data_IF_781070801560
#
_entry.id   IF_781070801560
#
_cell.length_a   1.000
_cell.length_b   1.000
_cell.length_c   1.000
_cell.angle_alpha   90.00
_cell.angle_beta   90.00
_cell.angle_gamma   90.00
#
_symmetry.space_group_name_H-M   'P 1'
#
loop_
_entity.id
_entity.type
_entity.pdbx_description
1 polymer ?
#
# COMPACT_ATOMS: atom_id res chain seq x y z
N UNK A 1 31.78 -26.88 -19.24
CA UNK A 1 29.98 -27.83 -19.34
C UNK A 1 29.14 -26.55 -18.99
N UNK A 2 28.59 -26.08 -19.46
CA UNK A 2 27.49 -24.94 -19.45
C UNK A 2 25.90 -25.20 -19.34
N UNK A 3 24.98 -24.07 -18.69
CA UNK A 3 23.85 -23.98 -19.32
C UNK A 3 23.10 -24.64 -18.53
N UNK A 4 22.10 -24.87 -17.49
CA UNK A 4 20.89 -24.77 -17.26
C UNK A 4 20.18 -23.83 -15.81
N UNK A 5 19.96 -22.83 -16.18
CA UNK A 5 19.15 -22.47 -14.91
C UNK A 5 18.40 -20.99 -15.70
N UNK A 6 17.43 -20.85 -15.95
CA UNK A 6 17.16 -19.78 -16.62
C UNK A 6 15.53 -20.51 -17.55
N UNK A 7 14.93 -20.74 -16.97
CA UNK A 7 13.52 -20.81 -17.23
C UNK A 7 12.84 -21.10 -16.25
N UNK A 8 12.08 -20.78 -15.20
CA UNK A 8 11.12 -20.10 -13.91
C UNK A 8 10.64 -19.90 -13.28
N UNK A 9 10.35 -18.45 -13.82
CA UNK A 9 9.85 -17.11 -13.36
C UNK A 9 9.16 -16.26 -14.09
N UNK A 10 8.60 -17.24 -14.93
CA UNK A 10 7.15 -16.36 -16.30
C UNK A 10 6.14 -17.25 -16.07
N UNK A 11 6.26 -18.15 -14.94
CA UNK A 11 4.77 -19.17 -14.89
C UNK A 11 3.33 -18.38 -13.73
N UNK A 12 4.05 -17.50 -12.86
CA UNK A 12 3.17 -17.40 -11.61
C UNK A 12 2.04 -16.09 -11.77
N UNK A 13 2.11 -15.00 -12.89
CA UNK A 13 1.04 -13.93 -13.00
C UNK A 13 0.02 -14.62 -14.01
N UNK A 14 0.57 -15.58 -14.79
CA UNK A 14 -0.69 -15.63 -15.59
C UNK A 14 -1.92 -16.60 -15.04
N UNK A 15 -1.38 -17.37 -13.90
CA UNK A 15 -2.39 -18.43 -13.40
C UNK A 15 -3.70 -17.75 -11.96
N UNK A 16 -3.06 -16.21 -12.09
CA UNK A 16 -4.55 -15.78 -10.97
C UNK A 16 -5.46 -14.89 -11.90
N UNK A 17 -5.05 -14.66 -13.17
CA UNK A 17 -6.19 -14.00 -13.92
C UNK A 17 -6.88 -15.35 -15.09
N UNK A 18 -6.56 -16.29 -14.72
CA UNK A 18 -7.56 -17.09 -15.23
C UNK A 18 -8.66 -17.88 -14.11
N UNK A 19 -8.67 -17.82 -12.58
CA UNK A 19 -9.18 -17.85 -12.11
C UNK A 19 -10.85 -17.18 -12.07
N UNK A 20 -10.41 -16.18 -12.67
CA UNK A 20 -11.97 -15.40 -12.87
C UNK A 20 -12.57 -15.38 -13.95
N UNK A 21 -11.89 -16.48 -14.64
CA UNK A 21 -12.92 -16.59 -15.97
C UNK A 21 -13.89 -17.84 -16.04
N UNK A 22 -13.33 -18.55 -15.07
CA UNK A 22 -14.28 -19.83 -14.95
C UNK A 22 -15.50 -20.13 -13.64
N UNK A 23 -16.36 -18.86 -14.09
CA UNK A 23 -17.61 -19.06 -13.71
C UNK A 23 -18.36 -19.91 -14.98
N UNK A 24 -18.88 -21.26 -14.01
CA UNK A 24 -19.97 -21.49 -15.65
C UNK A 24 -21.21 -20.94 -15.96
N UNK A 25 -21.51 -20.36 -17.44
CA UNK A 25 -22.35 -19.94 -18.07
C UNK A 25 -23.85 -20.37 -17.50
N UNK A 26 -23.88 -20.35 -16.56
CA UNK A 26 -25.30 -21.32 -15.88
C UNK A 26 -25.97 -20.40 -14.85
N UNK A 27 -25.79 -19.15 -15.02
CA UNK A 27 -26.34 -17.91 -13.94
C UNK A 27 -27.34 -17.57 -14.79
N UNK A 28 -28.53 -18.38 -14.65
CA UNK A 28 -29.49 -17.72 -15.02
C UNK A 28 -29.78 -16.29 -14.62
N UNK A 29 -30.14 -15.37 -15.29
CA UNK A 29 -29.99 -13.77 -15.56
C UNK A 29 -31.52 -13.24 -14.28
N UNK A 30 -31.10 -13.66 -12.84
CA UNK A 30 -31.80 -13.14 -11.94
C UNK A 30 -32.02 -11.56 -12.54
N UNK A 31 -32.55 -10.94 -12.14
CA UNK A 31 -32.78 -9.86 -12.23
C UNK A 31 -31.92 -9.25 -11.49
N UNK A 32 -30.70 -8.91 -11.73
CA UNK A 32 -30.00 -7.96 -10.88
C UNK A 32 -30.72 -6.61 -10.42
N UNK A 33 -31.07 -6.48 -8.95
CA UNK A 33 -31.56 -5.62 -8.63
C UNK A 33 -31.02 -4.56 -8.74
N UNK A 34 -30.92 -3.33 -9.87
CA UNK A 34 -30.48 -2.27 -10.32
C UNK A 34 -30.26 -1.19 -8.89
N UNK A 35 -28.72 -1.39 -8.63
CA UNK A 35 -27.78 -1.06 -7.68
C UNK A 35 -27.48 -1.27 -6.44
N UNK A 36 -27.05 -2.84 -6.73
CA UNK A 36 -26.77 -3.85 -5.97
C UNK A 36 -25.03 -3.75 -6.31
N UNK A 37 -24.17 -3.62 -7.07
CA UNK A 37 -22.93 -3.09 -7.52
C UNK A 37 -22.69 -1.47 -7.87
N UNK A 38 -21.54 -1.24 -7.08
CA UNK A 38 -20.85 0.15 -7.61
C UNK A 38 -19.33 0.02 -7.96
N UNK A 39 -18.68 0.58 -8.59
CA UNK A 39 -17.36 1.19 -9.01
C UNK A 39 -17.13 1.82 -8.29
N UNK A 40 -16.05 2.37 -7.78
CA UNK A 40 -15.96 3.11 -6.58
C UNK A 40 -14.42 3.53 -7.35
N UNK A 41 -14.05 4.78 -7.09
CA UNK A 41 -12.78 5.71 -7.11
C UNK A 41 -12.97 6.47 -5.50
N UNK A 42 -10.95 5.96 -5.18
CA UNK A 42 -10.64 7.03 -4.23
C UNK A 42 -9.51 8.27 -4.58
N UNK A 43 -9.68 8.80 -3.53
CA UNK A 43 -8.67 10.10 -3.27
C UNK A 43 -8.64 10.57 -2.03
N UNK A 44 -7.20 10.02 -1.65
CA UNK A 44 -7.03 10.15 -0.19
C UNK A 44 -5.42 10.57 -0.04
N UNK A 45 -5.45 10.33 1.33
CA UNK A 45 -4.04 10.58 1.88
C UNK A 45 -3.18 9.55 2.64
N UNK A 46 -2.20 9.24 2.93
CA UNK A 46 -1.99 7.32 3.58
C UNK A 46 -0.46 8.35 4.36
N UNK A 47 -0.58 8.04 6.00
CA UNK A 47 -0.18 8.15 6.63
C UNK A 47 0.47 7.38 7.65
N UNK A 48 1.98 7.00 7.68
CA UNK A 48 2.45 6.09 7.74
C UNK A 48 2.32 6.07 9.48
N UNK A 49 2.50 4.88 9.53
CA UNK A 49 2.69 4.48 11.46
C UNK A 49 4.13 5.39 11.80
N UNK A 50 3.92 5.85 12.69
CA UNK A 50 4.60 6.93 13.70
C UNK A 50 6.00 5.71 14.53
N UNK A 51 6.89 6.91 14.41
CA UNK A 51 8.34 5.98 14.76
C UNK A 51 7.97 4.85 15.90
N UNK A 52 7.35 5.27 17.06
CA UNK A 52 6.93 4.12 17.90
C UNK A 52 6.33 3.23 17.65
N UNK A 53 5.97 2.93 16.88
CA UNK A 53 4.87 1.82 16.24
C UNK A 53 5.43 1.13 15.76
N UNK A 54 6.52 1.42 14.35
CA UNK A 54 6.88 0.49 13.44
C UNK A 54 7.30 -0.58 13.73
N UNK A 55 7.53 -1.52 12.83
CA UNK A 55 7.92 -3.31 13.50
C UNK A 55 9.44 -3.16 13.68
N UNK A 56 9.99 -3.84 14.68
CA UNK A 56 11.57 -4.07 14.60
C UNK A 56 12.04 -4.46 13.70
N UNK A 57 13.31 -3.99 13.81
CA UNK A 57 14.27 -4.24 12.21
C UNK A 57 13.70 -3.30 11.53
N UNK A 58 12.67 -2.36 11.26
CA UNK A 58 12.84 -1.34 10.02
C UNK A 58 13.66 -0.73 9.83
N UNK A 59 13.75 -0.93 8.67
CA UNK A 59 14.29 -0.02 7.93
C UNK A 59 15.06 1.44 7.76
N UNK A 60 13.62 2.16 7.70
CA UNK A 60 13.50 3.31 8.44
C UNK A 60 13.84 3.88 9.75
N UNK A 61 13.93 2.79 10.95
CA UNK A 61 14.60 3.09 12.13
C UNK A 61 16.17 2.69 12.07
N UNK A 62 16.25 2.39 11.61
CA UNK A 62 17.56 1.82 11.40
C UNK A 62 18.59 2.63 10.38
N UNK A 63 17.68 3.17 9.77
CA UNK A 63 18.37 4.98 8.99
C UNK A 63 18.68 5.96 9.68
N UNK A 64 17.69 6.38 10.67
CA UNK A 64 17.32 7.37 11.72
C UNK A 64 17.98 7.10 13.05
N UNK A 65 19.03 5.59 13.09
CA UNK A 65 19.32 5.19 14.65
C UNK A 65 21.00 4.93 14.46
N UNK A 66 21.70 5.34 13.34
CA UNK A 66 22.86 4.82 12.95
C UNK A 66 24.01 5.44 13.78
N UNK A 67 23.63 6.43 14.59
CA UNK A 67 24.41 7.26 15.27
C UNK A 67 25.29 8.76 14.46
N UNK A 68 26.23 8.39 13.96
CA UNK A 68 26.83 9.47 13.41
C UNK A 68 26.90 8.70 11.55
N UNK A 69 25.91 8.11 11.94
CA UNK A 69 25.57 7.74 9.98
C UNK A 69 24.19 7.82 10.01
N UNK A 70 23.70 8.35 10.63
CA UNK A 70 22.17 8.39 10.70
C UNK A 70 21.44 9.12 9.45
N UNK A 71 20.66 9.12 9.21
CA UNK A 71 20.11 10.30 8.27
C UNK A 71 19.12 10.91 8.61
N UNK A 72 19.28 12.44 7.93
CA UNK A 72 18.16 13.26 8.31
C UNK A 72 16.82 13.44 7.83
N UNK A 73 15.57 12.77 8.27
CA UNK A 73 14.83 12.52 8.25
C UNK A 73 13.44 12.83 9.34
N UNK A 74 12.12 13.13 8.97
CA UNK A 74 10.94 12.25 9.60
C UNK A 74 10.52 11.32 8.84
N UNK A 75 9.82 10.47 9.77
CA UNK A 75 9.06 8.96 9.37
C UNK A 75 7.37 9.74 8.82
N UNK A 76 7.39 11.16 9.28
CA UNK A 76 6.18 11.58 8.45
C UNK A 76 6.39 12.41 7.06
N UNK A 77 7.43 12.45 6.43
CA UNK A 77 7.82 12.65 5.93
C UNK A 77 7.98 11.93 4.50
N UNK A 78 7.03 10.51 5.10
CA UNK A 78 6.57 9.23 4.42
C UNK A 78 4.80 9.80 4.12
N UNK A 79 4.48 10.34 4.50
CA UNK A 79 2.82 10.38 4.39
C UNK A 79 2.79 11.13 3.07
N UNK A 80 1.47 10.94 2.32
CA UNK A 80 1.66 11.19 0.96
C UNK A 80 -0.07 10.94 0.37
N UNK A 81 -0.34 11.32 -0.91
CA UNK A 81 -1.29 10.75 -1.44
C UNK A 81 -1.42 9.81 -1.70
N UNK A 82 -2.43 9.23 -1.87
CA UNK A 82 -3.29 7.79 -2.38
C UNK A 82 -4.39 8.00 -3.36
N UNK A 83 -4.04 7.59 -4.32
CA UNK A 83 -5.56 6.81 -4.92
C UNK A 83 -5.75 5.54 -5.72
N UNK A 84 -6.83 5.09 -5.71
CA UNK A 84 -7.20 3.73 -6.15
C UNK A 84 -8.39 3.83 -7.09
N UNK A 85 -9.09 2.14 -6.89
CA UNK A 85 -10.77 1.90 -7.20
C UNK A 85 -10.61 1.16 -6.67
N UNK A 86 -12.45 0.72 -6.22
CA UNK A 86 -12.75 -0.54 -5.62
C UNK A 86 -14.20 -0.98 -6.69
N UNK A 87 -14.44 -1.91 -6.55
CA UNK A 87 -16.18 -2.63 -7.30
C UNK A 87 -16.74 -3.62 -6.00
N UNK A 88 -17.43 -3.25 -5.44
CA UNK A 88 -18.60 -3.46 -4.50
C UNK A 88 -19.96 -4.20 -4.86
N UNK A 89 -19.81 -5.17 -4.16
CA UNK A 89 -21.06 -6.35 -4.27
C UNK A 89 -22.34 -6.16 -3.22
N UNK A 90 -23.14 -5.48 -3.37
CA UNK A 90 -23.99 -6.15 -2.07
C UNK A 90 -24.72 -7.50 -2.04
N UNK A 91 -24.13 -8.06 -0.74
CA UNK A 91 -24.62 -9.62 -0.48
C UNK A 91 -26.19 -9.30 -0.17
N UNK A 92 -26.56 -8.27 0.82
CA UNK A 92 -27.58 -8.27 1.03
C UNK A 92 -27.80 -6.60 1.37
N UNK A 93 -29.02 -6.18 1.85
CA UNK A 93 -29.26 -4.89 1.91
C UNK A 93 -28.46 -4.25 3.40
N UNK A 94 -27.23 -5.59 3.69
CA UNK A 94 -26.76 -5.02 5.26
C UNK A 94 -25.58 -5.70 5.33
N UNK A 95 -24.79 -6.14 3.79
CA UNK A 95 -23.74 -6.86 3.81
C UNK A 95 -23.44 -6.73 2.25
N UNK A 96 -22.04 -6.13 2.00
CA UNK A 96 -21.14 -5.53 1.20
C UNK A 96 -19.77 -6.12 0.84
N UNK A 97 -19.64 -6.88 -0.19
CA UNK A 97 -18.38 -7.15 -0.64
C UNK A 97 -17.81 -6.16 -1.15
N UNK A 98 -16.36 -6.19 -1.25
CA UNK A 98 -15.39 -5.42 -1.94
C UNK A 98 -14.01 -6.13 -2.33
N UNK A 99 -13.70 -4.99 -3.53
CA UNK A 99 -12.33 -5.45 -3.94
C UNK A 99 -11.67 -4.30 -4.88
N UNK A 100 -10.72 -3.96 -4.23
CA UNK A 100 -10.28 -2.49 -4.45
C UNK A 100 -8.49 -2.83 -5.06
N UNK A 101 -7.83 -1.92 -5.71
CA UNK A 101 -6.52 -1.66 -5.62
C UNK A 101 -6.54 0.00 -5.48
N UNK A 102 -5.30 -0.04 -4.53
CA UNK A 102 -4.92 1.60 -4.89
C UNK A 102 -3.35 1.78 -4.93
N UNK A 103 -2.96 3.00 -5.11
CA UNK A 103 -1.75 3.54 -5.01
C UNK A 103 -0.93 4.49 -4.91
N UNK A 104 -0.06 4.14 -3.78
CA UNK A 104 0.96 5.08 -3.25
C UNK A 104 2.32 4.98 -3.33
N UNK A 105 3.00 5.95 -3.41
CA UNK A 105 4.40 6.31 -3.36
C UNK A 105 4.81 7.91 -3.27
N UNK A 106 5.86 7.66 -2.23
CA UNK A 106 6.83 8.80 -1.82
C UNK A 106 8.06 8.61 -1.88
N UNK A 107 8.75 10.08 -2.32
CA UNK A 107 10.01 9.92 -2.24
C UNK A 107 10.75 11.07 -1.28
N UNK A 108 11.87 10.35 -0.52
CA UNK A 108 11.86 11.48 0.89
C UNK A 108 13.20 11.65 0.48
N UNK A 109 13.65 13.31 0.06
CA UNK A 109 15.15 13.52 -0.15
C UNK A 109 15.85 13.29 1.56
N UNK A 110 17.10 12.99 1.57
CA UNK A 110 17.68 12.63 3.21
C UNK A 110 19.18 12.86 2.78
N UNK A 111 19.83 13.88 3.89
CA UNK A 111 20.68 13.76 4.39
C UNK A 111 21.43 12.85 5.04
N UNK A 112 22.82 12.77 5.59
CA UNK A 112 23.56 12.23 6.23
C UNK A 112 23.69 13.54 7.55
N UNK A 113 23.48 13.10 9.01
CA UNK A 113 23.17 14.06 9.93
C UNK A 113 24.06 14.83 10.64
N UNK A 114 25.39 13.77 10.59
CA UNK A 114 26.40 14.55 11.19
C UNK A 114 27.66 13.94 10.30
N UNK A 115 27.60 14.24 8.62
CA UNK A 115 28.71 13.82 7.81
C UNK A 115 28.60 14.74 6.71
N UNK A 116 29.74 15.35 6.50
CA UNK A 116 29.76 15.57 5.21
C UNK A 116 31.10 15.67 4.25
N UNK A 117 30.55 15.61 3.31
CA UNK A 117 32.13 15.37 2.22
C UNK A 117 33.85 16.37 2.60
N UNK A 118 35.04 16.18 2.59
CA UNK A 118 35.57 17.25 2.68
C UNK A 118 35.88 18.31 1.65
N UNK A 119 34.77 18.37 0.66
CA UNK A 119 34.68 19.73 0.29
C UNK A 119 33.60 20.68 0.88
N UNK A 120 32.92 20.28 1.98
CA UNK A 120 31.76 20.81 2.86
C UNK A 120 30.49 20.23 2.28
N UNK A 121 29.93 19.44 1.34
CA UNK A 121 28.65 19.19 0.36
C UNK A 121 27.98 18.15 1.30
N UNK A 122 26.60 18.48 1.13
CA UNK A 122 26.29 17.21 2.22
C UNK A 122 25.99 16.05 1.38
N UNK A 123 26.12 14.53 1.76
CA UNK A 123 26.42 13.43 1.34
C UNK A 123 24.32 13.45 1.24
N UNK A 124 23.54 13.46 -0.11
CA UNK A 124 22.42 13.04 0.27
C UNK A 124 22.23 12.00 -0.78
N UNK A 125 20.92 11.34 -0.10
CA UNK A 125 20.49 10.51 -0.80
C UNK A 125 18.57 10.16 -0.64
N UNK A 126 17.96 9.55 -2.04
CA UNK A 126 16.58 9.63 -2.16
C UNK A 126 15.83 8.22 -1.09
N UNK A 127 15.18 8.43 -0.44
CA UNK A 127 14.44 7.15 0.03
C UNK A 127 13.31 7.00 -0.71
N UNK A 128 12.76 6.09 -1.32
CA UNK A 128 11.43 5.71 -2.16
C UNK A 128 10.68 4.69 -1.81
N UNK A 129 9.51 4.52 -1.44
CA UNK A 129 8.65 3.73 -0.82
C UNK A 129 7.51 3.78 -1.53
N UNK A 130 7.32 2.46 -2.42
CA UNK A 130 5.68 2.17 -3.17
C UNK A 130 5.15 1.41 -2.56
N UNK A 131 3.74 1.35 -2.39
CA UNK A 131 2.91 0.22 -1.72
C UNK A 131 2.03 0.10 -3.35
N UNK A 132 1.25 -0.76 -3.22
CA UNK A 132 0.24 -1.21 -4.65
C UNK A 132 -0.33 -1.71 -3.69
N UNK A 133 -1.68 -1.79 -2.75
CA UNK A 133 -2.29 -2.76 -1.94
C UNK A 133 -3.44 -2.85 -3.37
N UNK A 134 -3.61 -4.73 -3.14
CA UNK A 134 -5.04 -5.06 -3.21
C UNK A 134 -5.50 -5.62 -2.54
N UNK A 135 -6.89 -5.72 -2.27
CA UNK A 135 -7.83 -5.66 -0.83
C UNK A 135 -8.82 -6.37 -1.16
N UNK A 136 -8.93 -7.41 -0.06
CA UNK A 136 -10.48 -7.63 -0.56
C UNK A 136 -11.29 -7.92 0.73
N UNK A 137 -12.48 -7.08 1.17
CA UNK A 137 -13.05 -6.73 2.46
C UNK A 137 -14.58 -7.38 2.17
N UNK A 138 -15.32 -7.29 3.72
CA UNK A 138 -16.59 -7.35 3.91
C UNK A 138 -16.77 -6.43 4.78
N UNK A 139 -18.29 -5.23 4.16
CA UNK A 139 -18.39 -4.36 5.35
C UNK A 139 -19.96 -4.47 5.66
N UNK A 140 -20.31 -4.08 6.35
CA UNK A 140 -21.48 -4.16 7.63
C UNK A 140 -21.92 -2.31 7.64
N UNK A 141 -23.19 -2.56 7.20
CA UNK A 141 -24.03 -1.20 7.14
C UNK A 141 -25.32 -1.13 7.44
N UNK A 142 -24.87 -0.92 9.15
CA UNK A 142 -25.80 -0.62 9.95
C UNK A 142 -27.25 -0.56 10.12
N UNK A 143 -27.66 0.52 8.83
CA UNK A 143 -28.80 1.27 8.63
C UNK A 143 -29.16 0.29 7.33
N UNK A 144 -28.07 -0.10 6.63
CA UNK A 144 -28.80 -0.56 5.37
C UNK A 144 -28.85 0.14 4.37
N UNK A 145 -28.80 0.05 2.90
CA UNK A 145 -28.23 0.75 1.47
C UNK A 145 -29.35 1.99 1.29
N UNK A 146 -30.20 2.37 1.94
CA UNK A 146 -31.12 3.55 1.55
C UNK A 146 -30.64 4.60 2.37
N UNK A 147 -30.33 5.81 1.33
CA UNK A 147 -30.11 7.42 2.30
C UNK A 147 -28.53 7.21 2.46
N UNK A 148 -28.30 7.68 3.65
CA UNK A 148 -26.63 8.09 3.93
C UNK A 148 -26.71 6.68 4.86
N UNK A 149 -25.59 6.28 4.13
CA UNK A 149 -24.57 4.92 4.39
C UNK A 149 -23.62 4.84 5.14
N UNK A 150 -23.58 4.75 6.45
CA UNK A 150 -22.30 4.35 7.72
C UNK A 150 -22.48 2.84 6.83
N UNK A 151 -21.30 3.04 7.27
CA UNK A 151 -20.19 1.63 7.23
C UNK A 151 -18.82 1.19 8.24
N UNK A 152 -18.93 -0.64 8.33
CA UNK A 152 -17.78 -0.44 8.53
C UNK A 152 -17.30 -1.83 8.21
N UNK A 153 -15.95 -2.15 8.42
CA UNK A 153 -15.58 -3.32 7.19
C UNK A 153 -13.80 -3.83 7.65
N UNK A 154 -14.19 -5.14 7.39
CA UNK A 154 -12.78 -5.69 7.62
C UNK A 154 -12.10 -6.51 6.55
N UNK A 155 -10.74 -7.10 6.15
CA UNK A 155 -10.60 -7.64 5.30
C UNK A 155 -9.14 -8.33 5.23
N UNK A 156 -8.54 -8.53 4.12
CA UNK A 156 -7.58 -8.82 4.01
C UNK A 156 -6.90 -8.35 2.72
N UNK A 157 -5.52 -7.55 2.51
CA UNK A 157 -4.84 -7.46 1.73
C UNK A 157 -3.67 -7.82 1.03
N UNK A 158 -3.25 -7.93 -0.20
CA UNK A 158 -1.73 -8.70 -0.82
C UNK A 158 -1.25 -7.24 -1.32
N UNK A 159 -0.06 -6.66 -0.56
CA UNK A 159 0.42 -5.22 -0.64
C UNK A 159 1.76 -5.52 -1.43
N UNK A 160 1.98 -5.10 -3.17
CA UNK A 160 3.01 -4.89 -3.36
C UNK A 160 3.93 -3.94 -2.80
N UNK A 161 4.93 -4.24 -2.41
CA UNK A 161 5.62 -3.04 -2.19
C UNK A 161 7.28 -3.22 -3.02
N UNK A 162 7.78 -1.51 -3.02
CA UNK A 162 9.55 -1.35 -3.51
C UNK A 162 9.98 -0.35 -2.68
N UNK A 163 10.96 -0.49 -2.32
CA UNK A 163 11.67 0.76 -1.57
C UNK A 163 13.01 0.25 -1.57
N UNK A 164 13.35 1.79 -2.12
CA UNK A 164 15.05 1.92 -2.87
C UNK A 164 15.45 3.16 -2.02
N UNK A 165 16.86 2.95 -2.21
CA UNK A 165 17.61 4.07 -1.76
C UNK A 165 18.75 4.43 -2.62
N UNK A 166 18.86 5.78 -2.79
CA UNK A 166 19.65 5.81 -4.05
C UNK A 166 19.94 7.20 -3.74
N UNK A 167 21.60 7.22 -3.96
CA UNK A 167 22.08 8.66 -4.10
C UNK A 167 23.99 8.38 -3.31
N UNK A 168 24.11 9.00 -2.54
CA UNK A 168 25.73 8.58 -2.18
C UNK A 168 25.56 7.80 -0.61
N UNK A 169 26.78 7.17 -0.48
CA UNK A 169 26.54 6.47 0.50
C UNK A 169 27.89 6.65 1.38
N UNK A 170 28.03 5.80 3.02
CA UNK A 170 29.71 5.97 3.48
C UNK A 170 30.09 4.51 3.49
N UNK A 171 30.98 4.15 3.29
CA UNK A 171 31.25 2.92 3.58
C UNK A 171 32.03 3.24 5.12
N UNK A 172 32.10 1.52 5.48
CA UNK A 172 32.62 1.42 6.62
C UNK A 172 34.36 1.48 7.21
N UNK A 173 34.95 2.20 6.28
CA UNK A 173 36.30 3.11 6.06
C UNK A 173 36.09 4.87 5.93
N UNK A 174 34.69 4.80 5.92
CA UNK A 174 34.29 6.51 5.66
C UNK A 174 34.34 7.42 4.19
N UNK A 175 34.36 6.39 3.45
CA UNK A 175 34.23 6.92 2.03
C UNK A 175 33.45 6.67 1.45
N UNK A 176 32.83 7.77 0.44
CA UNK A 176 31.32 8.21 0.21
C UNK A 176 31.74 7.26 -1.31
N UNK A 177 30.29 6.88 -1.33
CA UNK A 177 30.26 6.48 -2.90
C UNK A 177 28.75 6.45 -2.98
N UNK A 178 29.05 6.25 -4.96
CA UNK A 178 27.16 6.72 -5.42
C UNK A 178 26.87 5.59 -5.46
N UNK A 179 25.55 4.71 -4.93
CA UNK A 179 25.03 3.49 -4.67
C UNK A 179 23.45 3.69 -5.19
N UNK A 180 22.92 2.45 -5.12
CA UNK A 180 21.64 2.28 -5.38
C UNK A 180 20.99 0.67 -4.91
N UNK A 181 20.36 0.97 -3.81
CA UNK A 181 19.74 -0.52 -3.34
C UNK A 181 18.25 -0.83 -3.45
N UNK A 182 17.61 -1.76 -3.73
CA UNK A 182 16.17 -2.06 -4.55
C UNK A 182 15.69 -3.00 -3.62
N UNK A 183 14.62 -3.47 -2.92
CA UNK A 183 13.94 -4.66 -2.86
C UNK A 183 12.35 -4.21 -3.20
N UNK A 184 12.00 -5.13 -3.76
CA UNK A 184 10.69 -5.04 -3.90
C UNK A 184 10.06 -6.73 -3.81
N UNK A 185 8.71 -6.57 -3.20
CA UNK A 185 8.12 -7.70 -2.74
C UNK A 185 6.91 -7.70 -2.53
N UNK A 186 5.99 -9.03 -2.03
CA UNK A 186 4.73 -8.93 -1.61
C UNK A 186 4.14 -9.26 -0.20
N UNK A 187 3.46 -8.89 0.11
CA UNK A 187 2.87 -9.09 1.61
C UNK A 187 1.70 -9.05 1.32
N UNK A 188 1.19 -9.75 2.84
CA UNK A 188 -0.11 -9.79 3.17
C UNK A 188 -0.56 -9.52 4.61
N UNK A 189 -1.37 -8.77 4.72
CA UNK A 189 -2.09 -8.20 6.33
C UNK A 189 -3.63 -8.06 6.39
N UNK A 190 -3.89 -7.89 7.34
CA UNK A 190 -5.08 -7.16 7.85
C UNK A 190 -5.61 -5.87 7.30
N UNK A 191 -7.12 -5.60 6.99
CA UNK A 191 -7.17 -4.34 6.25
C UNK A 191 -8.70 -4.00 7.20
N UNK A 192 -8.68 -3.10 7.88
CA UNK A 192 -10.12 -2.49 8.84
C UNK A 192 -10.48 -1.34 7.69
N UNK A 193 -11.81 -1.00 7.90
CA UNK A 193 -12.46 0.62 7.51
C UNK A 193 -13.90 0.66 7.82
N UNK A 194 -13.84 1.83 7.69
CA UNK A 194 -14.96 2.82 8.06
C UNK A 194 -15.15 3.79 7.32
N UNK A 195 -16.44 4.12 7.34
CA UNK A 195 -16.85 5.21 6.33
C UNK A 195 -18.14 5.19 6.39
N UNK A 196 -18.94 7.10 5.42
CA UNK A 196 -20.27 7.03 5.18
C UNK A 196 -20.18 7.42 3.89
N UNK A 197 -21.51 7.24 3.14
CA UNK A 197 -21.38 7.28 1.86
C UNK A 197 -22.92 7.93 2.24
N UNK A 198 -22.81 9.17 0.89
CA UNK A 198 -23.67 10.10 1.06
C UNK A 198 -24.67 10.23 -0.62
N UNK A 199 -25.49 9.52 -0.85
CA UNK A 199 -26.93 9.37 -2.19
C UNK A 199 -26.74 11.00 -3.13
N UNK A 200 -26.60 11.05 -4.29
CA UNK A 200 -26.49 11.88 -5.23
C UNK A 200 -27.44 11.32 -6.26
N UNK A 201 -28.18 11.24 -6.15
CA UNK A 201 -29.70 10.52 -6.84
C UNK A 201 -29.56 9.31 -6.77
N UNK A 202 -29.65 8.43 -8.08
CA UNK A 202 -29.77 7.26 -7.83
C UNK A 202 -28.46 6.40 -8.09
N UNK A 203 -28.10 7.35 -8.89
CA UNK A 203 -26.71 6.24 -9.59
C UNK A 203 -25.25 6.52 -8.76
N UNK A 204 -25.59 7.61 -8.32
CA UNK A 204 -23.83 8.51 -7.65
C UNK A 204 -23.92 8.10 -6.14
N UNK A 205 -22.85 7.82 -5.80
CA UNK A 205 -22.50 8.44 -4.05
C UNK A 205 -21.16 9.11 -4.05
N UNK A 206 -21.40 9.38 -2.97
CA UNK A 206 -19.93 9.72 -2.21
C UNK A 206 -19.97 10.01 -1.08
N UNK A 207 -18.32 9.88 -0.70
CA UNK A 207 -18.36 9.67 1.01
C UNK A 207 -17.00 9.65 1.22
N UNK A 208 -17.19 9.85 2.87
CA UNK A 208 -15.33 9.58 3.59
C UNK A 208 -15.36 7.95 4.55
N UNK A 209 -14.25 7.62 3.63
CA UNK A 209 -13.75 6.54 4.22
C UNK A 209 -12.39 6.47 5.43
N UNK A 210 -12.13 6.04 6.50
CA UNK A 210 -10.69 5.71 7.53
C UNK A 210 -10.21 4.34 7.11
N UNK A 211 -9.23 4.30 6.67
CA UNK A 211 -8.52 3.05 6.24
C UNK A 211 -7.01 2.69 7.25
N UNK A 212 -7.27 1.68 7.98
CA UNK A 212 -6.28 0.73 8.23
C UNK A 212 -6.09 -0.19 8.07
N UNK A 213 -4.20 -0.19 7.80
CA UNK A 213 -3.91 -1.80 7.18
C UNK A 213 -2.11 -1.94 7.77
N UNK A 214 -2.14 -3.26 8.29
CA UNK A 214 -1.22 -3.65 8.77
C UNK A 214 -0.31 -4.35 7.83
N UNK A 215 1.18 -4.63 7.32
CA UNK A 215 1.74 -5.42 6.45
C UNK A 215 2.66 -5.29 6.75
N UNK A 216 4.18 -5.80 6.35
CA UNK A 216 5.75 -6.08 6.69
C UNK A 216 5.89 -6.19 5.53
N UNK A 217 6.86 -6.02 4.92
CA UNK A 217 7.82 -6.35 3.95
C UNK A 217 8.97 -6.98 4.44
N UNK A 218 9.68 -7.81 3.58
CA UNK A 218 10.74 -8.58 4.73
C UNK A 218 12.13 -8.55 3.64
N UNK A 219 13.01 -9.40 4.11
CA UNK A 219 14.00 -9.75 3.36
C UNK A 219 14.92 -8.08 2.50
N UNK A 220 15.38 -7.40 3.37
CA UNK A 220 15.95 -5.81 2.91
C UNK A 220 17.39 -6.57 3.20
N UNK A 221 17.46 -6.81 4.49
CA UNK A 221 19.13 -7.02 4.74
C UNK A 221 19.60 -8.54 3.56
N UNK A 222 18.89 -8.98 2.79
CA UNK A 222 19.83 -9.50 1.25
C UNK A 222 20.48 -8.68 0.73
N UNK A 223 19.55 -7.80 0.13
CA UNK A 223 19.96 -6.33 -0.65
C UNK A 223 20.78 -5.45 -0.01
N UNK A 224 21.63 -5.56 1.27
CA UNK A 224 22.45 -4.71 1.65
C UNK A 224 22.07 -3.52 2.58
N UNK A 225 20.07 -3.66 2.54
CA UNK A 225 19.71 -2.30 4.04
C UNK A 225 19.97 -2.78 4.95
N UNK A 226 19.70 -1.72 5.81
CA UNK A 226 20.05 -1.72 7.64
C UNK A 226 19.27 -2.63 8.33
N UNK A 227 18.42 -2.56 7.81
CA UNK A 227 17.25 -3.59 8.52
C UNK A 227 16.64 -4.23 7.61
N UNK A 228 16.23 -5.75 8.11
CA UNK A 228 15.34 -6.95 7.50
C UNK A 228 14.07 -6.36 6.86
N UNK A 229 13.61 -5.34 7.63
CA UNK A 229 11.96 -5.30 7.19
C UNK A 229 11.49 -3.79 6.82
N UNK A 230 10.55 -3.97 6.19
CA UNK A 230 9.48 -2.38 6.22
C UNK A 230 8.01 -2.46 6.37
N UNK A 231 7.94 -1.66 7.34
CA UNK A 231 6.43 -1.37 7.98
C UNK A 231 5.98 -1.03 6.93
N UNK A 232 4.75 -1.68 6.09
CA UNK A 232 3.90 -1.17 5.19
C UNK A 232 2.36 -0.46 5.97
N UNK A 233 2.33 -0.47 7.32
CA UNK A 233 1.08 -0.21 7.94
C UNK A 233 1.08 1.23 8.04
N UNK A 234 -0.31 1.77 8.38
CA UNK A 234 -1.10 3.07 8.33
C UNK A 234 -2.15 3.23 8.51
N UNK A 235 -2.54 4.51 8.61
CA UNK A 235 -3.68 5.01 8.21
C UNK A 235 -4.24 5.83 6.59
N UNK A 236 -4.93 5.33 6.23
CA UNK A 236 -5.40 6.26 4.71
C UNK A 236 -7.00 7.10 5.20
N UNK A 237 -7.10 8.33 5.01
CA UNK A 237 -8.11 9.01 4.87
C UNK A 237 -8.51 9.17 3.33
N UNK A 238 -9.82 8.51 3.21
CA UNK A 238 -9.87 8.36 1.34
C UNK A 238 -11.24 9.83 1.01
N UNK A 239 -11.70 10.18 0.10
CA UNK A 239 -12.98 10.98 -0.17
C UNK A 239 -13.03 9.52 -1.36
N UNK A 240 -14.05 9.02 -1.10
CA UNK A 240 -14.62 8.50 -2.27
C UNK A 240 -16.08 8.43 -3.28
N UNK A 241 -15.96 7.92 -4.55
CA UNK A 241 -16.90 8.13 -5.38
C UNK A 241 -17.29 7.09 -5.72
N UNK A 242 -19.04 6.88 -5.93
CA UNK A 242 -19.15 5.69 -6.61
C UNK A 242 -20.34 5.54 -7.79
N UNK A 243 -20.30 4.82 -8.74
CA UNK A 243 -21.48 4.56 -9.68
C UNK A 243 -21.78 3.15 -9.35
N UNK A 244 -23.34 3.12 -8.76
CA UNK A 244 -24.25 2.05 -8.85
C UNK A 244 -24.82 2.04 -10.40
N UNK A 245 -25.13 0.12 -10.54
CA UNK A 245 -26.42 -0.08 -11.07
C UNK A 245 -26.53 -1.81 -11.00
#
# INVERSE_FOLDING_TARGET
>A
MMRFRQVLQCGSVTALLALAAAVPAHAQVTRVDSGRQAIGFNLGYFNAKGLDSRVDEDVLLANLSQGQFSLAFDIDDFDGATFGGEWLIGLNDYLEAGVGVDFYQKTVPSVYDQKVRDDGREIAQDLKLRIVPLTGTIRFLPIGRHGVTPYVGAGIGAFNFRYSEVGEFIDNDGFTFTGRFIKSGWTAGPVVLGGVRFPIGDVFTVGGELRYQKAEGKGLLEEDFLGDKIDLGGWSTNFTFHLRF
#
